data_IF_253004119590
#
_entry.id   IF_253004119590
#
_cell.length_a   1.000
_cell.length_b   1.000
_cell.length_c   1.000
_cell.angle_alpha   90.00
_cell.angle_beta   90.00
_cell.angle_gamma   90.00
#
_symmetry.space_group_name_H-M   'P 1'
#
loop_
_entity.id
_entity.type
_entity.pdbx_description
1 polymer ?
#
# COMPACT_ATOMS: atom_id res chain seq x y z
N UNK A 1 -3.02 11.76 4.03
CA UNK A 1 -1.41 11.37 4.13
C UNK A 1 -0.74 12.18 4.99
N UNK A 2 -1.02 13.10 5.13
CA UNK A 2 -0.76 14.20 6.17
C UNK A 2 -0.86 14.09 7.91
N UNK A 3 -2.37 14.27 7.89
CA UNK A 3 -2.54 13.69 8.96
C UNK A 3 -2.66 12.01 9.71
N UNK A 4 -2.32 11.31 9.18
CA UNK A 4 -1.77 9.84 9.30
C UNK A 4 -0.29 10.22 9.96
N UNK A 5 0.53 11.14 9.27
CA UNK A 5 1.99 11.56 9.64
C UNK A 5 1.87 12.21 10.89
N UNK A 6 0.99 13.34 10.92
CA UNK A 6 0.53 13.66 12.53
C UNK A 6 0.35 12.87 13.28
N UNK A 7 -0.68 11.82 13.54
CA UNK A 7 -0.70 11.16 13.97
C UNK A 7 0.29 9.81 14.62
N UNK A 8 1.05 9.36 13.94
CA UNK A 8 2.27 8.96 13.91
C UNK A 8 2.83 9.72 14.81
N UNK A 9 3.21 11.03 14.40
CA UNK A 9 4.39 12.16 15.46
C UNK A 9 4.06 12.27 16.09
N UNK A 10 2.75 12.37 17.19
CA UNK A 10 2.64 12.68 17.90
C UNK A 10 2.03 11.03 19.16
N UNK A 11 2.03 10.00 18.27
CA UNK A 11 2.55 8.78 18.70
C UNK A 11 4.14 8.59 19.49
N UNK A 12 4.78 8.90 18.13
CA UNK A 12 6.00 8.91 18.56
C UNK A 12 6.47 9.89 20.37
N UNK A 13 6.04 11.47 19.99
CA UNK A 13 6.44 12.48 21.09
C UNK A 13 5.92 11.79 22.23
N UNK A 14 4.60 10.67 22.99
CA UNK A 14 4.03 10.27 23.65
C UNK A 14 4.71 9.14 24.34
N UNK A 15 5.39 8.38 23.15
CA UNK A 15 6.21 6.99 23.66
C UNK A 15 7.56 7.65 24.67
N UNK A 16 8.18 8.73 23.77
CA UNK A 16 9.54 9.38 24.03
C UNK A 16 8.69 10.18 25.65
N UNK A 17 7.64 10.54 25.80
CA UNK A 17 7.77 10.96 27.31
C UNK A 17 7.03 9.72 28.45
N UNK A 18 6.61 8.95 27.67
CA UNK A 18 6.27 7.44 28.50
C UNK A 18 8.05 6.76 28.97
N UNK A 19 8.57 6.71 27.60
CA UNK A 19 10.06 5.99 27.80
C UNK A 19 11.04 7.13 28.76
N UNK A 20 11.17 8.06 28.64
CA UNK A 20 11.25 9.24 29.57
C UNK A 20 10.85 9.12 30.97
N UNK A 21 9.76 9.12 31.07
CA UNK A 21 9.24 9.02 32.43
C UNK A 21 9.93 7.48 32.88
N UNK A 22 9.58 6.28 32.49
CA UNK A 22 10.28 4.94 33.00
C UNK A 22 11.50 4.97 33.22
N UNK A 23 12.44 5.63 32.39
CA UNK A 23 13.80 5.62 33.00
C UNK A 23 14.33 6.57 34.32
N UNK A 24 13.57 7.70 34.28
CA UNK A 24 13.64 8.06 35.16
C UNK A 24 13.32 7.36 36.95
N UNK A 25 12.07 6.75 36.77
CA UNK A 25 11.54 5.73 37.45
C UNK A 25 12.22 4.48 37.76
N UNK A 26 13.23 4.34 37.41
CA UNK A 26 14.07 2.91 36.89
C UNK A 26 14.98 3.41 37.62
N UNK A 27 16.00 4.39 38.00
CA UNK A 27 16.84 5.04 38.48
C UNK A 27 16.79 5.01 39.84
N UNK A 28 15.63 5.67 40.03
CA UNK A 28 14.67 6.53 41.04
C UNK A 28 14.79 5.21 42.42
N UNK A 29 14.25 4.26 41.50
CA UNK A 29 13.78 2.55 42.10
C UNK A 29 15.53 2.02 42.62
N UNK A 30 16.67 2.22 41.54
CA UNK A 30 17.65 1.62 41.70
C UNK A 30 18.23 1.93 42.87
N UNK A 31 17.85 3.39 43.20
CA UNK A 31 18.99 4.53 44.56
C UNK A 31 18.23 4.01 45.25
N UNK A 32 16.92 3.93 45.75
CA UNK A 32 16.17 3.10 47.01
C UNK A 32 16.71 1.82 47.13
N UNK A 33 16.65 0.87 46.02
CA UNK A 33 16.97 -0.47 46.49
C UNK A 33 18.56 -0.65 47.05
N UNK A 34 19.70 0.69 46.38
CA UNK A 34 20.35 0.45 46.74
C UNK A 34 20.53 1.15 48.57
N UNK A 35 19.90 1.99 48.79
CA UNK A 35 19.68 2.51 49.86
C UNK A 35 19.14 1.57 51.01
N UNK A 36 18.39 0.61 50.67
CA UNK A 36 17.49 -0.39 51.18
C UNK A 36 18.51 -1.58 52.07
N UNK A 37 19.45 -1.63 50.85
CA UNK A 37 20.84 -2.71 50.99
C UNK A 37 21.81 -2.34 51.59
N UNK A 38 22.26 -1.37 51.90
CA UNK A 38 22.72 -0.53 52.72
C UNK A 38 22.18 -0.35 54.29
N UNK A 39 20.77 -0.30 54.12
CA UNK A 39 20.21 -0.19 55.64
C UNK A 39 20.10 -1.76 56.26
N UNK A 40 20.08 -2.75 55.75
CA UNK A 40 20.25 -4.23 56.07
C UNK A 40 21.37 -4.72 56.20
N UNK A 41 22.41 -4.49 55.83
CA UNK A 41 24.09 -5.04 56.19
C UNK A 41 24.13 -3.33 57.54
N UNK A 42 23.83 -2.53 57.67
CA UNK A 42 24.21 -2.09 58.79
C UNK A 42 23.04 -2.23 60.08
N UNK A 43 21.90 -3.26 59.75
CA UNK A 43 21.06 -3.53 60.69
C UNK A 43 21.60 -4.93 61.02
N UNK A 44 22.19 -5.99 60.06
CA UNK A 44 22.87 -6.98 60.51
C UNK A 44 24.12 -6.58 61.14
N UNK A 45 25.05 -5.72 60.89
CA UNK A 45 25.97 -5.25 61.82
C UNK A 45 25.60 -4.61 63.05
N UNK A 46 24.41 -4.04 62.97
CA UNK A 46 24.29 -3.93 65.18
C UNK A 46 23.92 -4.87 65.10
N UNK A 47 23.03 -6.83 64.81
CA UNK A 47 22.53 -7.21 65.37
C UNK A 47 23.61 -8.27 65.53
N UNK A 48 24.43 -8.28 64.79
CA UNK A 48 25.68 -9.18 65.30
C UNK A 48 26.60 -8.47 66.18
N UNK A 49 26.90 -7.27 66.09
CA UNK A 49 27.15 -6.72 67.84
C UNK A 49 26.18 -7.15 68.78
N UNK A 50 25.09 -6.85 68.77
CA UNK A 50 23.94 -6.93 69.98
C UNK A 50 24.37 -8.54 70.45
N UNK A 51 23.98 -9.43 69.65
CA UNK A 51 24.21 -10.73 69.50
C UNK A 51 25.81 -11.23 70.07
N UNK A 52 26.87 -10.70 69.67
CA UNK A 52 27.77 -10.98 70.55
C UNK A 52 27.99 -10.02 71.87
N UNK A 53 27.35 -9.28 72.51
CA UNK A 53 26.77 -9.06 73.43
C UNK A 53 26.26 -9.84 74.43
N UNK A 54 25.53 -10.75 74.24
CA UNK A 54 24.76 -11.88 74.71
C UNK A 54 25.79 -13.00 75.05
N UNK A 55 25.93 -13.31 76.06
CA UNK A 55 27.05 -14.25 76.45
C UNK A 55 25.84 -15.54 76.73
N UNK A 56 26.56 -16.51 75.82
CA UNK A 56 25.74 -17.61 75.50
C UNK A 56 26.48 -19.05 76.17
N UNK A 57 26.46 -19.04 77.54
CA UNK A 57 27.00 -20.44 78.34
C UNK A 57 27.21 -21.35 77.70
N UNK A 58 27.71 -22.38 77.22
CA UNK A 58 28.32 -23.69 77.04
C UNK A 58 28.42 -24.61 78.33
N UNK A 59 27.70 -25.77 78.68
CA UNK A 59 28.56 -26.12 79.30
C UNK A 59 28.86 -28.01 78.66
N UNK A 60 30.10 -27.63 78.49
CA UNK A 60 31.04 -28.51 77.25
C UNK A 60 32.09 -29.45 78.49
N UNK A 61 31.70 -30.77 77.75
CA UNK A 61 32.73 -32.02 78.34
C UNK A 61 34.05 -31.67 78.54
N UNK A 62 35.02 -31.96 79.31
CA UNK A 62 36.43 -31.79 79.18
C UNK A 62 36.91 -32.44 78.01
N UNK A 63 36.14 -33.41 77.82
CA UNK A 63 36.83 -34.80 76.64
C UNK A 63 36.34 -33.98 75.16
N UNK A 64 35.88 -33.60 74.93
CA UNK A 64 35.20 -32.23 73.99
C UNK A 64 36.28 -31.45 73.69
N UNK A 65 36.84 -30.95 74.83
CA UNK A 65 38.00 -29.80 74.30
C UNK A 65 39.39 -30.45 73.79
N UNK A 66 40.04 -29.45 72.74
CA UNK A 66 41.19 -29.71 72.69
C UNK A 66 41.43 -28.38 72.64
N UNK A 67 42.51 -28.32 73.09
CA UNK A 67 43.63 -26.56 72.93
C UNK A 67 45.17 -27.27 72.07
N UNK A 68 44.86 -26.16 71.12
CA UNK A 68 45.83 -25.97 69.66
C UNK A 68 46.68 -25.40 70.73
N UNK A 69 47.78 -25.83 71.94
CA UNK A 69 49.38 -25.24 71.87
C UNK A 69 50.05 -26.15 72.73
N UNK A 70 51.36 -25.44 72.76
CA UNK A 70 52.86 -26.59 73.12
C UNK A 70 52.49 -27.52 74.65
N UNK A 71 51.51 -27.01 75.51
CA UNK A 71 51.06 -27.63 76.40
C UNK A 71 49.57 -28.35 76.20
N UNK A 72 49.23 -29.84 76.50
CA UNK A 72 48.53 -31.11 75.94
C UNK A 72 47.18 -30.58 77.46
N UNK A 73 47.73 -29.48 78.23
CA UNK A 73 46.91 -28.97 78.89
C UNK A 73 45.87 -27.44 78.87
N UNK A 74 44.38 -28.10 79.52
CA UNK A 74 43.64 -26.46 79.95
C UNK A 74 43.68 -25.47 80.13
N UNK A 75 44.16 -24.47 79.62
CA UNK A 75 44.53 -23.41 80.24
C UNK A 75 43.74 -23.18 81.46
N UNK A 76 44.23 -22.63 82.21
CA UNK A 76 42.76 -22.14 83.83
C UNK A 76 42.45 -21.11 83.55
N UNK A 77 42.43 -19.97 82.36
CA UNK A 77 41.30 -18.79 81.98
C UNK A 77 41.21 -19.23 80.33
N UNK A 78 40.08 -19.28 79.68
CA UNK A 78 39.70 -19.58 78.64
C UNK A 78 39.25 -18.05 78.09
N UNK A 79 39.24 -17.31 78.54
CA UNK A 79 39.10 -15.41 77.84
C UNK A 79 39.67 -14.91 76.93
N UNK A 80 40.47 -15.71 76.68
CA UNK A 80 41.02 -15.15 75.19
C UNK A 80 41.55 -16.34 73.85
N UNK A 81 40.38 -17.92 74.45
CA UNK A 81 40.61 -18.83 73.47
C UNK A 81 39.35 -19.13 72.48
N UNK A 82 39.29 -19.06 70.96
CA UNK A 82 38.44 -18.81 70.21
C UNK A 82 38.02 -20.92 70.18
N UNK A 83 36.75 -21.07 70.56
CA UNK A 83 36.23 -22.43 70.38
C UNK A 83 35.18 -22.76 68.47
N UNK A 84 36.80 -23.61 68.10
CA UNK A 84 35.84 -23.88 66.94
C UNK A 84 35.60 -25.27 66.84
N UNK A 85 34.34 -25.87 66.25
CA UNK A 85 34.33 -27.39 65.58
C UNK A 85 35.30 -28.09 64.43
N UNK A 86 35.80 -29.21 65.22
CA UNK A 86 36.89 -29.15 64.44
C UNK A 86 36.80 -29.30 62.38
N UNK A 87 35.60 -29.68 62.49
CA UNK A 87 35.23 -29.64 61.02
C UNK A 87 35.01 -28.21 60.62
N UNK A 88 34.72 -27.28 60.94
CA UNK A 88 34.79 -25.68 61.15
C UNK A 88 35.85 -24.94 60.77
N UNK A 89 37.18 -25.96 61.32
CA UNK A 89 38.69 -25.26 61.53
C UNK A 89 39.12 -25.87 60.48
N UNK A 90 38.55 -27.68 60.14
CA UNK A 90 39.62 -27.78 59.05
C UNK A 90 38.91 -26.87 57.18
N UNK A 91 37.28 -26.35 57.51
CA UNK A 91 37.00 -25.52 56.57
C UNK A 91 37.67 -24.18 56.05
N UNK A 92 38.04 -23.96 57.65
CA UNK A 92 38.56 -22.07 58.07
C UNK A 92 40.07 -22.29 56.93
N UNK A 93 40.69 -23.54 57.14
CA UNK A 93 42.27 -23.86 56.98
C UNK A 93 42.29 -23.82 55.59
N UNK A 94 41.16 -24.56 54.89
CA UNK A 94 41.14 -24.91 53.45
C UNK A 94 40.64 -23.54 53.11
N UNK A 95 39.74 -22.88 53.13
CA UNK A 95 39.19 -21.68 52.97
C UNK A 95 40.64 -20.54 52.72
N UNK A 96 41.49 -20.23 53.77
CA UNK A 96 42.79 -19.74 53.79
C UNK A 96 43.68 -20.47 53.05
N UNK A 97 43.65 -21.15 52.80
CA UNK A 97 44.98 -21.89 51.61
C UNK A 97 44.28 -21.74 50.25
N UNK A 98 42.34 -22.03 50.39
CA UNK A 98 42.24 -20.88 48.73
C UNK A 98 42.60 -19.87 48.69
N UNK A 99 42.13 -18.90 49.74
CA UNK A 99 42.34 -17.46 49.56
C UNK A 99 43.16 -16.91 48.96
N UNK A 100 44.62 -17.66 49.85
CA UNK A 100 45.93 -17.90 49.68
C UNK A 100 46.31 -17.92 47.95
N UNK A 101 45.75 -19.19 47.51
CA UNK A 101 46.20 -19.05 46.06
C UNK A 101 45.27 -17.74 45.48
N UNK A 102 43.87 -17.68 45.70
CA UNK A 102 43.35 -16.85 44.63
C UNK A 102 43.99 -15.25 44.68
N UNK A 103 44.74 -15.15 46.01
CA UNK A 103 45.88 -14.11 46.24
C UNK A 103 46.45 -13.74 45.45
N UNK A 104 47.19 -14.85 44.89
CA UNK A 104 47.99 -15.14 44.26
C UNK A 104 48.51 -15.16 42.72
N UNK A 105 46.94 -16.14 42.32
CA UNK A 105 46.90 -15.58 41.07
C UNK A 105 46.33 -14.43 40.51
N UNK A 106 45.90 -13.60 41.28
CA UNK A 106 45.16 -12.37 41.61
C UNK A 106 46.89 -11.14 41.66
N UNK A 107 47.41 -11.05 42.10
CA UNK A 107 48.84 -10.61 41.68
C UNK A 107 49.53 -10.83 40.76
N UNK A 108 49.70 -12.14 39.93
CA UNK A 108 50.12 -12.66 38.88
C UNK A 108 49.58 -11.92 37.27
N UNK A 109 48.35 -12.01 37.72
CA UNK A 109 47.26 -11.13 36.57
C UNK A 109 47.32 -9.98 36.88
N UNK A 110 47.81 -9.00 37.87
CA UNK A 110 47.74 -7.75 37.55
C UNK A 110 48.84 -7.26 37.68
N UNK A 111 50.38 -7.86 37.44
CA UNK A 111 51.77 -8.04 37.07
C UNK A 111 51.53 -8.00 35.73
N UNK A 112 51.27 -9.47 35.00
CA UNK A 112 50.55 -9.38 33.34
C UNK A 112 50.12 -7.82 32.93
N UNK A 113 49.19 -7.73 33.26
CA UNK A 113 47.89 -6.50 33.28
C UNK A 113 48.83 -5.00 33.41
N UNK A 114 50.04 -4.99 33.98
CA UNK A 114 50.56 -3.67 34.57
C UNK A 114 51.78 -4.08 33.38
N UNK A 115 52.29 -5.30 32.78
CA UNK A 115 53.43 -5.47 31.47
C UNK A 115 52.18 -4.38 30.17
N UNK A 116 51.39 -5.68 29.94
CA UNK A 116 50.64 -5.08 28.56
C UNK A 116 50.03 -3.95 28.44
N UNK A 117 49.85 -2.74 29.84
CA UNK A 117 49.00 -1.67 29.63
C UNK A 117 51.00 -1.02 29.34
N UNK A 118 52.01 -1.24 29.95
CA UNK A 118 53.45 -0.27 29.90
C UNK A 118 53.45 -0.62 27.96
N UNK A 119 53.05 -1.86 27.69
CA UNK A 119 53.87 -2.12 26.10
C UNK A 119 52.44 -1.95 25.25
N UNK A 120 51.28 -1.09 25.39
CA UNK A 120 50.17 -0.84 24.76
C UNK A 120 50.65 0.41 24.88
N UNK A 121 50.87 1.00 25.57
CA UNK A 121 51.28 2.48 26.04
C UNK A 121 52.08 2.96 25.11
N UNK A 122 53.39 2.08 25.04
CA UNK A 122 54.78 2.05 23.97
C UNK A 122 54.13 1.79 22.64
N UNK A 123 53.48 1.02 22.29
CA UNK A 123 52.55 1.04 20.64
C UNK A 123 51.93 2.01 20.17
N UNK A 124 51.21 2.40 21.21
CA UNK A 124 50.29 3.80 21.09
C UNK A 124 51.49 5.22 20.66
N UNK A 125 52.63 5.04 21.21
CA UNK A 125 53.48 5.94 21.33
C UNK A 125 53.91 6.03 20.28
N UNK A 126 54.26 5.11 19.36
CA UNK A 126 54.96 4.32 18.17
C UNK A 126 54.21 4.81 17.02
N UNK A 127 52.46 4.46 17.35
CA UNK A 127 51.23 4.88 16.08
C UNK A 127 51.33 6.36 15.99
N UNK A 128 51.45 6.74 17.22
CA UNK A 128 51.15 8.42 16.97
C UNK A 128 52.38 9.04 16.35
N UNK A 129 53.68 8.49 16.51
CA UNK A 129 54.68 8.84 15.69
C UNK A 129 54.46 8.82 13.94
N UNK A 130 54.03 7.35 13.86
CA UNK A 130 53.85 6.88 12.89
C UNK A 130 52.60 7.41 11.58
N UNK A 131 51.77 7.89 12.56
CA UNK A 131 51.08 8.92 12.08
C UNK A 131 51.32 10.50 11.50
N UNK A 132 51.92 10.75 12.51
CA UNK A 132 52.73 11.77 12.35
C UNK A 132 53.40 12.16 11.16
N UNK A 133 54.48 11.01 11.07
CA UNK A 133 55.46 10.92 9.93
C UNK A 133 54.79 10.84 8.75
N UNK A 134 53.94 10.17 8.54
CA UNK A 134 52.45 9.32 7.65
C UNK A 134 52.13 10.90 7.21
N UNK A 135 51.34 11.81 7.84
CA UNK A 135 50.38 13.09 7.79
C UNK A 135 51.78 13.92 7.06
N UNK A 136 53.29 13.96 7.68
CA UNK A 136 54.36 14.98 6.80
C UNK A 136 54.39 14.61 5.81
N UNK A 137 54.56 13.13 5.39
CA UNK A 137 54.77 12.57 4.47
C UNK A 137 53.99 12.70 3.21
N UNK A 138 52.55 12.71 3.52
CA UNK A 138 50.97 13.51 3.00
C UNK A 138 51.34 14.80 2.14
N UNK A 139 51.56 15.94 3.56
CA UNK A 139 51.56 17.57 3.12
C UNK A 139 52.97 17.43 2.52
N UNK A 140 54.28 16.96 2.37
CA UNK A 140 55.04 16.86 1.18
C UNK A 140 54.24 16.82 -0.29
N UNK A 141 53.93 15.75 -0.08
CA UNK A 141 53.16 15.15 -1.66
C UNK A 141 52.36 15.92 -2.40
N UNK A 142 50.82 16.62 -1.10
CA UNK A 142 50.17 17.60 -1.95
C UNK A 142 50.71 18.76 -1.92
N UNK A 143 52.02 19.09 -1.07
CA UNK A 143 52.88 20.54 -1.82
C UNK A 143 53.36 20.61 -3.31
N UNK A 144 54.19 19.20 -3.02
CA UNK A 144 54.40 18.89 -4.30
C UNK A 144 54.20 19.23 -5.59
N UNK A 145 52.57 18.18 -5.29
CA UNK A 145 51.48 18.31 -6.12
C UNK A 145 50.79 19.18 -6.46
N UNK A 146 50.70 19.95 -6.01
CA UNK A 146 49.00 21.18 -5.81
C UNK A 146 49.79 22.54 -5.25
N UNK A 147 51.18 22.58 -4.75
CA UNK A 147 51.64 23.68 -4.36
C UNK A 147 50.76 24.31 -3.10
N UNK A 148 50.10 23.42 -2.54
CA UNK A 148 49.02 23.98 -1.23
C UNK A 148 48.11 22.64 -0.31
N UNK A 149 48.29 22.76 0.20
CA UNK A 149 47.79 21.64 1.40
C UNK A 149 46.18 21.54 0.98
N UNK A 150 45.56 20.83 0.28
CA UNK A 150 44.41 20.34 0.11
C UNK A 150 42.95 19.92 0.83
N UNK A 151 42.33 19.92 0.93
CA UNK A 151 41.43 19.99 1.90
C UNK A 151 40.60 18.69 0.99
N UNK A 152 41.02 17.31 0.96
CA UNK A 152 40.46 16.27 0.23
C UNK A 152 38.81 16.05 0.62
N UNK A 153 38.55 15.99 1.97
CA UNK A 153 37.35 16.11 2.58
C UNK A 153 36.37 17.12 1.77
N UNK A 154 36.84 18.49 1.48
CA UNK A 154 36.19 19.42 1.05
C UNK A 154 35.93 19.71 -0.77
N UNK A 155 36.93 19.03 -1.47
CA UNK A 155 37.05 18.29 -3.11
C UNK A 155 35.93 17.17 -2.70
N UNK A 156 36.13 16.61 -2.26
CA UNK A 156 34.72 15.36 -2.47
C UNK A 156 33.84 15.58 -1.75
N UNK A 157 33.06 16.59 -0.87
CA UNK A 157 32.15 17.00 -0.37
C UNK A 157 31.37 17.78 -1.93
N UNK A 158 32.44 18.87 -2.44
CA UNK A 158 31.96 19.08 -3.67
C UNK A 158 32.08 18.78 -4.99
N UNK A 159 32.63 17.56 -5.35
CA UNK A 159 31.79 16.15 -6.13
C UNK A 159 30.94 15.40 -5.61
N UNK A 160 29.69 15.77 -6.14
CA UNK A 160 29.08 15.10 -6.24
C UNK A 160 29.32 13.70 -6.74
N UNK A 161 29.57 12.29 -6.43
CA UNK A 161 30.00 10.98 -6.83
C UNK A 161 29.41 10.85 -8.01
N UNK A 162 30.09 10.36 -8.87
CA UNK A 162 29.79 10.27 -10.26
C UNK A 162 28.02 9.39 -10.15
N UNK A 163 28.08 8.22 -9.09
CA UNK A 163 26.96 7.76 -8.65
C UNK A 163 25.80 8.62 -8.58
N UNK A 164 25.65 9.86 -7.95
CA UNK A 164 24.52 10.43 -7.53
C UNK A 164 24.25 10.68 -8.96
N UNK A 165 25.04 11.56 -9.52
CA UNK A 165 24.84 11.91 -10.72
C UNK A 165 24.36 11.26 -11.98
N UNK A 166 24.26 9.98 -11.66
CA UNK A 166 24.14 8.88 -12.97
C UNK A 166 22.20 9.01 -12.10
N UNK A 167 22.24 8.84 -11.05
CA UNK A 167 20.56 8.23 -9.49
C UNK A 167 20.33 10.12 -10.41
N UNK A 168 20.63 11.01 -10.83
CA UNK A 168 20.00 12.26 -11.12
C UNK A 168 19.55 12.26 -12.34
N UNK A 169 20.21 11.80 -13.53
CA UNK A 169 19.93 11.56 -14.64
C UNK A 169 18.96 10.62 -15.15
N UNK A 170 19.18 9.44 -13.99
CA UNK A 170 17.82 8.65 -14.41
C UNK A 170 16.32 9.24 -13.40
N UNK A 171 16.75 9.64 -12.82
CA UNK A 171 15.64 10.63 -12.23
C UNK A 171 14.55 11.45 -12.95
N UNK A 172 15.59 12.40 -13.47
CA UNK A 172 14.77 12.91 -14.99
C UNK A 172 14.36 12.73 -15.78
N UNK A 173 14.74 11.65 -16.27
CA UNK A 173 14.38 10.86 -17.21
C UNK A 173 13.16 10.07 -17.07
N UNK A 174 12.94 9.37 -15.50
CA UNK A 174 11.40 9.08 -15.22
C UNK A 174 10.51 10.55 -14.99
N UNK A 175 11.08 11.33 -15.05
CA UNK A 175 10.07 12.50 -14.56
C UNK A 175 9.54 13.11 -16.14
N UNK A 176 10.41 12.88 -16.99
CA UNK A 176 10.01 13.38 -18.50
C UNK A 176 8.91 12.37 -18.88
N UNK A 177 9.04 10.83 -18.86
CA UNK A 177 8.35 9.69 -19.72
C UNK A 177 7.46 9.96 -18.39
N UNK A 178 7.27 10.30 -17.52
CA UNK A 178 5.84 10.25 -16.52
C UNK A 178 4.81 11.92 -16.60
N UNK A 179 5.94 12.71 -17.22
CA UNK A 179 4.90 14.38 -17.55
C UNK A 179 4.28 13.58 -19.09
N UNK A 180 5.15 13.20 -19.83
CA UNK A 180 4.21 12.47 -21.19
C UNK A 180 3.24 12.10 -21.14
N UNK A 181 3.35 11.09 -20.11
CA UNK A 181 2.12 10.43 -19.96
C UNK A 181 1.18 10.70 -18.98
N UNK A 182 1.30 11.63 -18.51
CA UNK A 182 0.33 13.19 -17.72
C UNK A 182 -0.37 13.59 -19.03
N UNK A 183 1.11 14.28 -20.04
CA UNK A 183 0.03 15.12 -20.64
C UNK A 183 -0.61 13.97 -21.77
N UNK A 184 -0.24 12.87 -22.16
CA UNK A 184 -1.25 12.08 -23.13
C UNK A 184 -2.71 12.05 -22.01
N UNK A 185 -2.36 11.60 -21.05
CA UNK A 185 -3.88 11.57 -19.95
C UNK A 185 -4.85 12.70 -20.20
N UNK A 186 -3.84 14.01 -20.24
CA UNK A 186 -4.68 15.02 -19.92
C UNK A 186 -5.67 15.46 -21.44
N UNK A 187 -4.79 15.31 -22.64
CA UNK A 187 -5.51 15.11 -24.15
C UNK A 187 -6.60 14.25 -24.16
N UNK A 188 -6.36 13.17 -23.53
CA UNK A 188 -7.40 12.18 -23.82
C UNK A 188 -8.49 12.22 -22.75
N UNK A 189 -8.33 13.15 -21.55
CA UNK A 189 -9.73 13.57 -20.71
C UNK A 189 -9.95 14.86 -21.35
N UNK A 190 -9.05 15.52 -21.78
CA UNK A 190 -10.30 16.80 -22.64
C UNK A 190 -11.18 16.51 -24.03
N UNK A 191 -10.52 15.51 -24.87
CA UNK A 191 -10.94 15.11 -26.12
C UNK A 191 -12.48 14.32 -25.77
N UNK A 192 -12.53 13.45 -24.50
CA UNK A 192 -13.30 12.89 -24.15
C UNK A 192 -14.36 13.72 -23.06
N UNK A 193 -13.87 15.03 -22.64
CA UNK A 193 -14.84 15.94 -22.33
C UNK A 193 -15.40 17.09 -23.59
N UNK A 194 -14.56 17.01 -24.66
CA UNK A 194 -15.67 17.76 -25.66
C UNK A 194 -16.15 17.06 -26.29
N UNK A 195 -16.68 15.50 -26.18
CA UNK A 195 -17.09 14.85 -27.03
C UNK A 195 -18.43 14.65 -26.21
N UNK A 196 -18.63 14.54 -25.25
CA UNK A 196 -19.10 14.23 -23.87
C UNK A 196 -20.41 15.73 -24.49
N UNK A 197 -19.57 17.60 -24.25
CA UNK A 197 -20.18 18.39 -24.35
C UNK A 197 -21.08 18.50 -25.79
N UNK A 198 -20.78 18.03 -26.89
CA UNK A 198 -21.09 17.97 -28.16
C UNK A 198 -22.41 17.15 -28.02
N UNK A 199 -21.78 15.85 -27.36
CA UNK A 199 -23.08 15.03 -27.43
C UNK A 199 -24.58 15.72 -26.56
N UNK A 200 -24.05 16.15 -24.91
CA UNK A 200 -24.80 17.04 -24.60
C UNK A 200 -25.65 18.39 -24.68
N UNK A 201 -25.02 19.11 -25.82
CA UNK A 201 -25.35 20.07 -26.71
C UNK A 201 -26.28 19.59 -27.63
N UNK A 202 -26.22 18.31 -28.29
CA UNK A 202 -27.14 17.61 -29.39
C UNK A 202 -28.13 17.03 -28.53
N UNK A 203 -28.13 16.84 -27.49
CA UNK A 203 -29.55 16.29 -26.51
C UNK A 203 -30.13 17.09 -26.16
N UNK A 204 -29.54 18.27 -25.81
CA UNK A 204 -30.39 19.69 -25.42
C UNK A 204 -31.33 20.36 -26.36
N UNK A 205 -30.32 20.01 -27.87
CA UNK A 205 -31.39 20.36 -28.98
C UNK A 205 -32.31 19.87 -29.46
N UNK A 206 -32.67 18.48 -29.30
CA UNK A 206 -33.05 17.47 -29.58
C UNK A 206 -34.23 17.17 -28.39
N UNK A 207 -34.01 17.94 -27.29
CA UNK A 207 -35.18 17.99 -26.50
C UNK A 207 -35.58 19.24 -26.64
N UNK A 208 -34.92 20.47 -26.98
CA UNK A 208 -35.92 21.55 -26.94
C UNK A 208 -36.68 21.56 -28.24
N UNK A 209 -36.63 20.63 -29.33
CA UNK A 209 -37.31 20.70 -30.44
C UNK A 209 -38.32 19.67 -30.23
N UNK A 210 -38.08 18.37 -29.28
CA UNK A 210 -39.32 17.83 -28.93
C UNK A 210 -40.47 18.65 -28.01
N UNK A 211 -39.55 19.61 -26.93
CA UNK A 211 -40.60 20.13 -26.20
C UNK A 211 -41.47 21.33 -27.45
N UNK A 212 -40.67 21.85 -28.53
CA UNK A 212 -41.49 22.84 -29.15
C UNK A 212 -42.39 22.37 -30.44
N UNK A 213 -42.15 21.02 -30.54
CA UNK A 213 -42.85 20.20 -31.21
C UNK A 213 -44.26 19.70 -30.39
N UNK A 214 -44.07 19.29 -29.12
CA UNK A 214 -44.84 19.05 -27.84
C UNK A 214 -45.65 19.81 -28.10
N UNK A 215 -45.27 21.51 -28.18
CA UNK A 215 -46.00 22.62 -27.69
C UNK A 215 -46.95 22.96 -29.11
N UNK A 216 -46.23 22.69 -30.38
CA UNK A 216 -47.30 22.53 -31.53
C UNK A 216 -48.53 21.70 -31.63
N UNK A 217 -48.13 20.18 -31.40
CA UNK A 217 -48.62 19.32 -31.17
C UNK A 217 -50.33 20.01 -30.37
N UNK A 218 -49.92 20.67 -29.37
CA UNK A 218 -50.87 20.68 -27.92
C UNK A 218 -51.69 21.58 -28.84
N UNK A 219 -50.92 22.82 -29.22
CA UNK A 219 -51.84 23.28 -29.81
C UNK A 219 -52.75 23.55 -30.85
N UNK A 220 -51.97 21.96 -31.71
CA UNK A 220 -53.27 21.77 -32.79
C UNK A 220 -54.23 21.09 -32.15
N UNK A 221 -53.95 19.84 -31.00
CA UNK A 221 -54.78 19.31 -30.32
C UNK A 221 -56.07 20.20 -30.48
N UNK A 222 -55.43 21.20 -29.51
CA UNK A 222 -56.42 22.37 -28.71
C UNK A 222 -57.51 22.53 -29.39
N UNK A 223 -56.47 23.07 -31.24
CA UNK A 223 -57.47 23.86 -32.30
C UNK A 223 -58.59 22.94 -32.72
N UNK A 224 -58.08 21.64 -32.79
CA UNK A 224 -58.61 20.35 -34.02
C UNK A 224 -59.89 19.86 -32.49
N UNK A 225 -59.42 19.96 -31.27
CA UNK A 225 -60.75 19.96 -30.34
C UNK A 225 -61.84 21.18 -30.38
N UNK A 226 -61.26 22.28 -30.21
CA UNK A 226 -62.31 23.34 -30.53
C UNK A 226 -63.12 23.12 -31.78
N UNK A 227 -62.56 22.76 -32.59
CA UNK A 227 -62.99 22.50 -34.25
C UNK A 227 -64.16 21.46 -34.54
N UNK A 228 -63.58 20.16 -33.77
CA UNK A 228 -64.24 19.11 -33.86
C UNK A 228 -65.99 19.21 -32.89
N UNK A 229 -65.63 20.04 -31.63
CA UNK A 229 -66.68 20.68 -30.77
C UNK A 229 -67.51 21.56 -31.78
N UNK A 230 -66.90 22.16 -33.12
CA UNK A 230 -68.02 23.30 -33.86
C UNK A 230 -68.42 22.40 -34.87
N UNK A 231 -68.23 21.33 -35.42
CA UNK A 231 -68.49 20.71 -36.55
C UNK A 231 -69.26 19.64 -36.44
N UNK A 232 -69.30 19.10 -35.50
CA UNK A 232 -70.17 17.86 -34.78
C UNK A 232 -71.35 18.59 -34.84
N UNK A 233 -71.86 19.29 -34.66
CA UNK A 233 -73.54 19.43 -34.53
C UNK A 233 -73.72 19.73 -35.82
N UNK A 234 -73.48 20.07 -36.49
CA UNK A 234 -74.34 20.42 -38.27
C UNK A 234 -74.08 19.14 -38.99
N UNK A 235 -74.72 17.85 -39.23
CA UNK A 235 -74.90 16.82 -41.00
C UNK A 235 -74.24 16.17 -41.44
N UNK A 236 -74.14 15.36 -40.69
CA UNK A 236 -73.00 13.77 -40.88
C UNK A 236 -73.67 12.88 -41.99
N UNK A 237 -75.00 12.83 -41.76
CA UNK A 237 -75.32 11.75 -42.15
C UNK A 237 -75.53 11.02 -43.59
N UNK A 238 -76.07 12.65 -44.68
CA UNK A 238 -75.69 11.85 -46.07
C UNK A 238 -74.50 12.20 -46.82
N UNK A 239 -73.86 13.06 -46.31
CA UNK A 239 -72.40 13.38 -46.51
C UNK A 239 -71.76 12.01 -46.50
N UNK A 240 -71.67 11.18 -45.44
CA UNK A 240 -70.78 9.72 -45.57
C UNK A 240 -70.97 8.67 -46.53
N UNK A 241 -72.42 8.71 -46.76
CA UNK A 241 -72.80 7.80 -47.75
C UNK A 241 -72.64 7.49 -49.25
N UNK A 242 -72.21 9.05 -49.39
CA UNK A 242 -72.19 9.69 -50.83
C UNK A 242 -70.23 9.31 -50.89
N UNK A 243 -69.33 9.59 -50.13
CA UNK A 243 -68.18 9.17 -49.91
C UNK A 243 -67.95 8.13 -50.33
N UNK A 244 -68.37 6.74 -49.25
CA UNK A 244 -68.56 5.81 -48.94
C UNK A 244 -68.34 4.86 -50.61
N UNK A 245 -69.84 5.54 -51.85
CA UNK A 245 -70.10 4.93 -52.75
C UNK A 245 -69.26 5.44 -54.08
N UNK A 246 -68.59 6.62 -53.37
CA UNK A 246 -67.24 6.94 -54.43
C UNK A 246 -65.95 6.16 -54.05
N UNK A 247 -66.00 5.92 -52.66
CA UNK A 247 -64.54 4.89 -52.75
C UNK A 247 -64.94 4.03 -53.21
N UNK A 248 -66.03 3.46 -53.35
CA UNK A 248 -66.10 2.09 -54.25
C UNK A 248 -65.99 2.21 -55.48
N UNK A 249 -66.50 2.70 -56.01
CA UNK A 249 -66.10 3.34 -57.65
C UNK A 249 -64.76 3.82 -58.03
N UNK A 250 -63.82 4.48 -56.98
CA UNK A 250 -62.79 4.07 -57.33
C UNK A 250 -62.14 3.21 -57.03
N UNK A 251 -62.38 2.19 -56.25
CA UNK A 251 -61.68 0.67 -55.84
C UNK A 251 -62.13 -0.09 -57.34
N UNK A 252 -63.05 0.08 -58.00
CA UNK A 252 -63.52 -0.77 -59.24
C UNK A 252 -62.78 -0.49 -60.14
N UNK A 253 -62.65 1.50 -60.39
CA UNK A 253 -61.37 1.88 -61.25
C UNK A 253 -60.07 1.53 -61.23
N UNK A 254 -59.75 1.74 -60.30
CA UNK A 254 -58.12 0.59 -59.94
C UNK A 254 -58.38 -0.81 -60.56
N UNK A 255 -59.03 -1.62 -59.93
CA UNK A 255 -59.08 -2.92 -60.47
C UNK A 255 -59.50 -2.86 -62.04
N UNK A 256 -60.22 -2.50 -62.95
CA UNK A 256 -60.04 -2.40 -63.96
C UNK A 256 -58.45 -1.66 -64.73
N UNK A 257 -58.08 -0.33 -64.07
CA UNK A 257 -56.69 -0.23 -64.66
C UNK A 257 -55.49 -1.19 -64.54
N UNK A 258 -56.25 -1.88 -63.33
CA UNK A 258 -54.58 -3.28 -62.63
C UNK A 258 -54.97 -4.47 -63.89
N UNK A 259 -55.67 -4.46 -64.30
CA UNK A 259 -56.21 -5.39 -65.92
C UNK A 259 -55.56 -5.50 -66.58
N UNK A 260 -55.54 -3.77 -67.63
CA UNK A 260 -55.08 -3.01 -68.52
C UNK A 260 -53.95 -2.98 -68.54
N UNK A 261 -53.18 -2.63 -67.07
CA UNK A 261 -51.53 -3.12 -66.98
C UNK A 261 -50.88 -4.26 -67.46
N UNK A 262 -51.62 -5.33 -66.92
CA UNK A 262 -51.29 -6.59 -66.74
C UNK A 262 -51.66 -6.90 -68.49
N UNK A 263 -52.77 -6.92 -68.96
CA UNK A 263 -52.75 -6.96 -70.63
C UNK A 263 -51.36 -6.43 -71.71
N UNK A 264 -50.93 -5.20 -70.78
CA UNK A 264 -50.20 -4.21 -71.35
C UNK A 264 -48.89 -4.97 -71.35
N UNK A 265 -48.72 -5.43 -69.90
CA UNK A 265 -47.49 -6.25 -69.79
C UNK A 265 -47.01 -7.59 -70.54
N UNK A 266 -48.20 -8.14 -70.62
CA UNK A 266 -48.14 -9.52 -71.29
C UNK A 266 -47.78 -9.41 -72.66
N UNK A 267 -48.43 -8.29 -73.58
CA UNK A 267 -47.95 -7.78 -75.18
C UNK A 267 -46.60 -7.04 -74.84
N UNK A 268 -46.30 -6.15 -74.08
CA UNK A 268 -44.64 -5.65 -73.72
C UNK A 268 -43.46 -6.98 -73.96
N UNK A 269 -43.94 -7.99 -72.98
CA UNK A 269 -43.48 -9.42 -72.74
C UNK A 269 -43.35 -10.42 -73.84
N UNK A 270 -44.26 -10.16 -75.27
CA UNK A 270 -44.65 -10.93 -76.37
C UNK A 270 -43.42 -10.37 -77.32
N UNK A 271 -43.55 -8.91 -77.17
CA UNK A 271 -42.29 -7.76 -77.88
C UNK A 271 -40.94 -7.97 -77.51
N UNK A 272 -41.04 -8.04 -76.02
CA UNK A 272 -39.56 -8.34 -75.51
C UNK A 272 -39.20 -9.55 -75.97
N UNK A 273 -39.88 -10.38 -75.87
CA UNK A 273 -39.46 -12.01 -76.93
C UNK A 273 -39.13 -11.83 -77.95
N UNK A 274 -39.34 -11.35 -78.56
CA UNK A 274 -39.25 -10.95 -80.22
C UNK A 274 -38.40 -10.08 -80.73
N UNK A 275 -37.37 -10.17 -80.45
CA UNK A 275 -35.81 -9.68 -80.71
C UNK A 275 -35.26 -10.58 -81.58
N UNK A 276 -35.77 -11.53 -82.58
CA UNK A 276 -35.30 -12.92 -82.89
C UNK A 276 -35.90 -13.29 -83.69
N UNK A 277 -36.05 -12.50 -85.40
CA UNK A 277 -36.30 -13.84 -86.77
C UNK A 277 -37.83 -13.31 -86.64
N UNK A 278 -38.61 -12.49 -87.93
CA UNK A 278 -39.46 -12.87 -88.17
C UNK A 278 -39.38 -13.82 -89.40
N UNK A 279 -40.03 -14.88 -89.74
CA UNK A 279 -40.18 -15.62 -91.08
C UNK A 279 -40.43 -17.10 -90.41
N UNK A 280 -41.77 -17.16 -90.39
CA UNK A 280 -41.71 -18.69 -91.30
C UNK A 280 -43.38 -19.19 -90.62
N UNK A 281 -44.68 -19.50 -91.71
CA UNK A 281 -45.53 -20.92 -91.76
C UNK A 281 -46.48 -20.58 -90.08
N UNK A 282 -47.92 -20.21 -90.58
CA UNK A 282 -48.70 -20.66 -90.65
C UNK A 282 -48.53 -22.82 -90.42
N UNK A 283 -49.92 -22.48 -90.17
CA UNK A 283 -50.40 -24.20 -89.82
C UNK A 283 -49.86 -24.81 -88.13
N UNK A 284 -50.85 -24.83 -87.36
CA UNK A 284 -51.39 -25.50 -86.53
C UNK A 284 -51.42 -25.15 -84.77
N UNK A 285 -52.74 -24.99 -85.02
CA UNK A 285 -53.96 -25.60 -84.46
C UNK A 285 -53.52 -26.94 -83.62
N UNK A 286 -53.25 -27.01 -83.08
CA UNK A 286 -53.95 -27.51 -81.63
C UNK A 286 -54.02 -27.62 -80.28
N UNK A 287 -55.41 -27.24 -79.27
CA UNK A 287 -55.95 -27.72 -78.51
C UNK A 287 -54.64 -28.55 -77.58
N UNK A 288 -55.45 -28.13 -76.06
CA UNK A 288 -56.23 -28.17 -75.38
C UNK A 288 -56.14 -27.32 -74.00
N UNK A 289 -56.94 -26.92 -73.81
CA UNK A 289 -57.64 -26.72 -72.17
C UNK A 289 -57.52 -27.27 -70.76
N UNK A 290 -57.21 -26.35 -69.68
CA UNK A 290 -56.76 -26.33 -68.45
C UNK A 290 -57.99 -26.98 -67.68
N UNK A 291 -58.30 -27.25 -66.27
CA UNK A 291 -58.42 -26.42 -65.63
C UNK A 291 -57.94 -26.80 -64.09
N UNK A 292 -57.47 -25.69 -63.32
CA UNK A 292 -57.85 -25.17 -62.15
C UNK A 292 -57.96 -26.00 -60.76
N UNK A 293 -58.29 -25.36 -59.72
CA UNK A 293 -57.23 -24.83 -58.82
C UNK A 293 -57.48 -25.78 -57.41
N UNK A 294 -56.81 -24.76 -56.13
CA UNK A 294 -57.47 -24.64 -54.88
C UNK A 294 -56.25 -24.42 -54.10
N UNK A 295 -56.11 -23.18 -53.20
CA UNK A 295 -55.90 -23.05 -51.61
C UNK A 295 -54.64 -23.97 -50.93
N UNK A 296 -53.77 -22.87 -50.75
CA UNK A 296 -54.13 -22.61 -49.31
C UNK A 296 -53.34 -21.50 -48.69
N UNK A 297 -53.12 -20.34 -47.92
CA UNK A 297 -53.05 -19.62 -47.06
C UNK A 297 -52.62 -21.02 -45.78
N UNK A 298 -51.65 -20.79 -44.93
CA UNK A 298 -51.11 -19.49 -44.39
C UNK A 298 -49.84 -19.98 -43.61
N UNK A 299 -48.89 -19.18 -43.46
CA UNK A 299 -48.16 -19.18 -41.58
C UNK A 299 -46.56 -18.70 -41.91
N UNK A 300 -46.38 -18.32 -41.02
CA UNK A 300 -45.55 -18.11 -39.64
C UNK A 300 -43.85 -17.92 -40.48
N UNK A 301 -42.86 -16.91 -39.45
CA UNK A 301 -42.92 -16.71 -38.17
C UNK A 301 -42.07 -15.35 -37.89
N UNK A 302 -42.01 -14.34 -37.47
CA UNK A 302 -41.48 -13.97 -36.26
C UNK A 302 -39.93 -13.80 -36.12
N UNK A 303 -39.17 -13.13 -36.37
CA UNK A 303 -37.73 -12.92 -35.96
C UNK A 303 -37.99 -12.00 -34.67
N UNK A 304 -37.18 -12.94 -33.51
CA UNK A 304 -37.06 -12.22 -32.25
C UNK A 304 -35.20 -12.25 -32.05
N UNK A 305 -34.44 -11.61 -31.93
CA UNK A 305 -34.32 -10.80 -30.42
C UNK A 305 -33.49 -11.35 -30.00
N UNK A 306 -32.42 -11.87 -29.66
CA UNK A 306 -31.43 -11.23 -29.04
C UNK A 306 -29.84 -11.47 -29.26
#
# INVERSE_FOLDING_TARGET
MEEALQDIQKAVEELKKTHTKLLAQEKQMAKEQKATEDEIQRFQTEKQHKLNQVDVCFSLRLSQLQCMGDTNTLPAHLDAHVVFTNQRLQQLMTRIEELHREKQEVRVKYRQLQKDYTTALKEKRHKVKDIEDLRRKYEDVQMLRFGQIVDIDRLEAQEPSKYVNELRDRVKESEVSAHEQIQAWRKKVDDANTELLRLTQENTQLMDQIASLGSMQLTLDQALNSRVTNVTVNDAAPTQQRKTKERERMKQLITLQAKEIATLQAEINLFRRKGGHIYTTVTAQRLDKPPAPANSNPQQGARMVR
#
